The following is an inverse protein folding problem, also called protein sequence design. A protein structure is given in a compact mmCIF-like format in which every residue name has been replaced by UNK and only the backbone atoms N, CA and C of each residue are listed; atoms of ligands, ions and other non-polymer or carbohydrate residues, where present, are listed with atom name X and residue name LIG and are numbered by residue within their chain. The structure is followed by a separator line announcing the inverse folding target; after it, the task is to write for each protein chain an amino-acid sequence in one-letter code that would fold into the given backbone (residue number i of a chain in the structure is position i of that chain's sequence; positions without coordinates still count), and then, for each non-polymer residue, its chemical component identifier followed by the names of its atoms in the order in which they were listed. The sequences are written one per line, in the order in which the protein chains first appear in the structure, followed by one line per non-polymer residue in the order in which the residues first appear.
data_IF_830148823361
#
_entry.id   IF_830148823361
#
_cell.length_a   1.000
_cell.length_b   1.000
_cell.length_c   1.000
_cell.angle_alpha   90.00
_cell.angle_beta   90.00
_cell.angle_gamma   90.00
#
_symmetry.space_group_name_H-M   'P 1'
#
loop_
_entity.id
_entity.type
_entity.pdbx_description
1 polymer ?
#
# COMPACT_ATOMS: atom_id res chain seq x y z
N UNK A 1 -2.51 -2.52 25.03
CA UNK A 1 -3.69 -1.94 24.30
C UNK A 1 -3.02 -2.44 22.71
N UNK A 2 -3.95 -2.89 21.73
CA UNK A 2 -3.42 -3.66 20.34
C UNK A 2 -3.90 -2.53 19.63
N UNK A 3 -2.76 -2.26 18.85
CA UNK A 3 -2.70 -1.24 17.54
C UNK A 3 -2.37 -1.84 16.68
N UNK A 4 -3.30 -1.20 15.28
CA UNK A 4 -3.22 -1.53 14.40
C UNK A 4 -2.47 -0.85 13.24
N UNK A 5 -1.30 -1.73 12.63
CA UNK A 5 -0.17 -1.31 12.04
C UNK A 5 -0.67 -0.58 10.59
N UNK A 6 -0.59 0.61 10.66
CA UNK A 6 0.04 1.30 8.89
C UNK A 6 1.61 1.28 8.41
N UNK A 7 1.55 0.58 7.15
CA UNK A 7 2.37 0.58 6.04
C UNK A 7 2.45 2.02 5.09
N UNK A 8 2.98 2.77 5.04
CA UNK A 8 2.88 3.97 4.08
C UNK A 8 4.11 3.56 3.26
N UNK A 9 4.08 4.20 2.26
CA UNK A 9 4.95 4.52 1.16
C UNK A 9 5.42 5.83 1.39
N UNK A 10 6.95 6.44 0.92
CA UNK A 10 7.23 7.48 1.43
C UNK A 10 6.14 8.49 0.56
N UNK A 11 5.89 8.46 -0.65
CA UNK A 11 4.98 9.95 -1.20
C UNK A 11 3.53 9.87 -0.46
N UNK A 12 3.28 8.58 0.34
CA UNK A 12 1.82 8.42 0.82
C UNK A 12 1.95 8.79 2.06
N UNK A 13 3.18 9.11 3.07
CA UNK A 13 3.08 9.21 4.53
C UNK A 13 3.21 10.83 4.89
N UNK A 14 3.31 11.78 4.10
CA UNK A 14 3.08 13.51 4.53
C UNK A 14 1.50 13.15 4.03
N UNK A 15 0.96 13.06 3.47
CA UNK A 15 -0.50 13.40 2.96
C UNK A 15 -1.43 12.45 3.86
N UNK A 16 -0.76 11.20 4.39
CA UNK A 16 -1.85 10.33 5.04
C UNK A 16 -1.55 10.90 6.62
N UNK A 17 -0.47 11.82 7.01
CA UNK A 17 -0.16 12.47 8.58
C UNK A 17 -1.13 13.34 8.42
N UNK A 18 -1.15 14.29 7.61
CA UNK A 18 -2.37 15.19 7.51
C UNK A 18 -3.61 15.27 7.58
N UNK A 19 -4.23 14.08 7.13
CA UNK A 19 -5.64 13.49 7.06
C UNK A 19 -5.61 12.74 8.57
N UNK A 20 -4.86 12.29 9.42
CA UNK A 20 -4.80 11.33 10.25
C UNK A 20 -5.07 12.88 11.35
N UNK A 21 -4.08 13.83 11.24
CA UNK A 21 -4.27 15.15 12.35
C UNK A 21 -5.89 16.12 12.01
N UNK A 22 -6.34 16.17 10.51
CA UNK A 22 -7.43 16.62 10.39
C UNK A 22 -8.95 15.90 11.28
N UNK A 23 -8.56 14.59 11.58
CA UNK A 23 -9.55 13.67 12.86
C UNK A 23 -9.19 13.74 13.51
N UNK A 24 -8.19 14.26 14.23
CA UNK A 24 -7.51 14.00 15.48
C UNK A 24 -7.18 12.58 15.78
N UNK A 25 -6.41 12.04 15.12
CA UNK A 25 -6.23 10.60 15.43
C UNK A 25 -4.70 10.32 16.05
N UNK A 26 -4.67 9.94 17.33
CA UNK A 26 -3.42 9.84 17.79
C UNK A 26 -2.86 8.61 16.47
N UNK A 27 -1.56 8.61 16.74
CA UNK A 27 -0.55 7.78 16.29
C UNK A 27 0.74 7.71 16.91
N UNK A 28 1.45 6.82 16.38
CA UNK A 28 2.61 6.60 16.69
C UNK A 28 3.59 6.37 15.39
N UNK A 29 4.68 6.77 15.39
CA UNK A 29 5.46 6.61 14.01
C UNK A 29 6.73 5.45 14.52
N UNK A 30 6.74 4.65 14.33
CA UNK A 30 7.41 3.34 14.31
C UNK A 30 8.61 3.13 13.52
N UNK A 31 9.77 3.42 13.51
CA UNK A 31 11.19 2.64 13.30
C UNK A 31 10.99 3.89 11.96
N UNK A 32 11.78 5.45 12.25
CA UNK A 32 12.96 6.13 11.78
C UNK A 32 14.08 5.61 12.45
N UNK A 33 14.94 4.57 11.42
CA UNK A 33 16.16 4.54 11.35
C UNK A 33 16.41 5.76 10.30
N UNK A 34 17.51 6.47 10.60
CA UNK A 34 18.14 7.58 10.18
C UNK A 34 18.66 7.40 8.76
N UNK A 35 19.12 5.99 8.78
CA UNK A 35 20.17 5.51 7.78
C UNK A 35 19.67 4.07 6.81
N UNK A 36 18.37 3.44 7.65
CA UNK A 36 17.65 3.47 6.70
C UNK A 36 16.52 3.73 5.87
N UNK A 37 17.34 3.69 4.24
CA UNK A 37 17.09 4.02 2.85
C UNK A 37 14.94 4.07 2.94
N UNK A 38 14.81 5.38 2.82
CA UNK A 38 13.23 5.67 3.82
C UNK A 38 12.30 4.88 2.05
N UNK A 39 12.16 3.68 2.52
CA UNK A 39 11.26 3.28 1.24
C UNK A 39 9.98 3.04 1.76
N UNK A 40 10.19 3.21 3.54
CA UNK A 40 8.45 2.88 3.93
C UNK A 40 8.44 2.93 5.03
N UNK A 41 7.45 3.80 5.59
CA UNK A 41 7.14 4.21 7.11
C UNK A 41 6.09 3.67 8.18
N UNK A 42 6.24 2.58 8.84
CA UNK A 42 4.91 2.29 9.71
C UNK A 42 4.73 3.41 10.72
N UNK A 43 3.63 3.36 11.08
CA UNK A 43 2.53 3.89 12.02
C UNK A 43 2.35 3.30 12.41
N UNK A 44 2.32 3.08 14.36
CA UNK A 44 0.70 2.63 15.00
C UNK A 44 -0.23 3.42 15.47
N UNK A 45 -1.18 2.78 14.85
CA UNK A 45 -2.36 3.52 15.31
C UNK A 45 -3.45 2.78 16.29
N UNK A 46 -4.09 2.94 17.57
CA UNK A 46 -4.52 2.67 18.84
C UNK A 46 -5.83 1.64 18.22
N UNK A 47 -6.61 0.64 18.71
CA UNK A 47 -7.48 0.16 18.09
C UNK A 47 -8.86 0.21 19.22
N UNK A 48 -9.42 1.10 18.93
CA UNK A 48 -10.55 1.45 19.60
C UNK A 48 -11.99 1.77 18.61
N UNK A 49 -13.26 1.05 19.02
CA UNK A 49 -14.21 1.48 18.19
C UNK A 49 -14.09 3.17 18.01
N UNK A 50 -13.83 3.72 18.34
CA UNK A 50 -13.95 5.28 17.52
C UNK A 50 -12.98 5.70 17.07
N UNK A 51 -11.40 5.29 17.10
CA UNK A 51 -10.32 5.33 16.65
C UNK A 51 -10.69 4.53 15.13
N UNK A 52 -11.39 3.59 14.98
CA UNK A 52 -11.45 2.90 13.64
C UNK A 52 -12.37 3.43 12.88
N UNK A 53 -13.62 4.16 13.50
CA UNK A 53 -14.81 5.14 12.51
C UNK A 53 -14.02 6.12 12.08
N UNK A 54 -13.37 6.76 12.94
CA UNK A 54 -12.20 7.99 12.23
C UNK A 54 -11.37 7.61 11.55
N UNK A 55 -10.85 6.42 11.45
CA UNK A 55 -9.74 6.13 10.64
C UNK A 55 -10.35 5.45 9.34
N UNK A 56 -11.92 4.92 9.17
CA UNK A 56 -12.65 4.65 8.28
C UNK A 56 -12.56 5.81 6.95
N UNK A 57 -12.71 7.22 7.63
CA UNK A 57 -12.69 8.26 6.95
C UNK A 57 -11.30 8.75 6.40
N UNK A 58 -10.60 8.81 7.14
CA UNK A 58 -8.83 8.84 6.68
C UNK A 58 -8.80 8.37 5.23
N UNK A 59 -9.07 6.55 5.40
CA UNK A 59 -8.95 5.62 4.90
C UNK A 59 -9.30 6.19 3.17
N UNK A 60 -10.67 6.30 3.65
CA UNK A 60 -12.20 7.17 2.37
C UNK A 60 -11.40 8.14 1.72
N UNK A 61 -11.27 9.22 2.74
CA UNK A 61 -11.08 10.47 1.88
C UNK A 61 -9.20 10.38 1.12
N UNK A 62 -8.46 9.04 1.17
CA UNK A 62 -6.89 9.23 1.42
C UNK A 62 -6.96 8.31 -0.35
N UNK A 63 -8.22 7.54 -0.41
CA UNK A 63 -7.90 6.35 -1.46
C UNK A 63 -9.14 7.23 -2.52
N UNK A 64 -10.05 8.53 -2.37
CA UNK A 64 -10.39 9.16 -3.10
C UNK A 64 -9.51 10.16 -4.02
N UNK A 65 -8.30 10.35 -3.82
CA UNK A 65 -7.16 11.05 -3.87
C UNK A 65 -6.57 10.41 -5.42
N UNK A 66 -6.35 10.88 -6.18
CA UNK A 66 -6.02 10.09 -7.33
C UNK A 66 -4.78 9.60 -7.14
N UNK A 67 -4.41 7.76 -8.00
CA UNK A 67 -2.87 7.21 -7.52
C UNK A 67 -2.75 6.61 -6.40
N UNK A 68 -3.91 6.92 -5.46
CA UNK A 68 -3.56 5.95 -3.98
C UNK A 68 -4.51 4.75 -3.91
N UNK A 69 -3.88 4.08 -3.11
CA UNK A 69 -4.54 2.80 -3.05
C UNK A 69 -4.02 1.95 -1.47
N UNK A 70 -5.61 1.41 -1.19
CA UNK A 70 -5.44 1.07 0.57
C UNK A 70 -5.48 -0.32 0.36
N UNK A 71 -4.38 -1.16 0.87
CA UNK A 71 -5.06 -2.56 1.04
C UNK A 71 -5.10 -3.44 2.66
N UNK A 72 -5.63 -3.36 3.25
CA UNK A 72 -6.26 -4.00 4.34
C UNK A 72 -5.88 -5.65 3.87
N UNK A 73 -5.33 -5.40 5.06
CA UNK A 73 -4.76 -7.06 5.38
C UNK A 73 -5.38 -7.72 6.75
N UNK A 74 -6.22 -8.92 6.79
CA UNK A 74 -7.12 -9.52 7.77
C UNK A 74 -6.38 -10.23 8.67
N UNK A 75 -6.76 -10.49 9.96
CA UNK A 75 -5.93 -11.64 10.84
C UNK A 75 -5.87 -13.11 10.22
N UNK A 76 -6.56 -13.47 9.07
CA UNK A 76 -6.98 -14.66 8.06
C UNK A 76 -5.47 -14.75 7.11
N UNK A 77 -5.35 -13.22 7.11
CA UNK A 77 -4.39 -13.37 6.19
C UNK A 77 -4.45 -12.79 4.87
N UNK A 78 -6.31 -13.06 4.67
CA UNK A 78 -6.78 -12.29 3.25
C UNK A 78 -6.39 -10.78 3.19
N UNK A 79 -6.14 -10.47 2.06
CA UNK A 79 -5.92 -9.02 1.43
C UNK A 79 -7.27 -8.96 0.86
N UNK A 80 -7.78 -7.80 1.12
CA UNK A 80 -9.00 -6.94 0.59
C UNK A 80 -8.78 -5.08 -0.15
N UNK A 81 -9.28 -4.81 -1.07
CA UNK A 81 -8.71 -3.60 -1.69
C UNK A 81 -9.69 -2.59 -0.98
N UNK A 82 -9.10 -1.53 -0.53
CA UNK A 82 -10.27 -0.50 0.42
C UNK A 82 -10.78 0.03 -0.89
N UNK A 83 -10.19 0.65 -2.17
CA UNK A 83 -10.87 1.07 -3.23
C UNK A 83 -12.22 0.53 -4.03
N UNK A 84 -13.35 1.38 -3.91
CA UNK A 84 -14.78 1.27 -4.32
C UNK A 84 -15.73 0.74 -2.63
N UNK A 85 -14.80 0.36 -1.83
CA UNK A 85 -15.58 0.19 -0.38
C UNK A 85 -16.26 1.53 -0.34
N UNK A 86 -17.63 1.15 0.63
CA UNK A 86 -17.73 2.40 1.41
C UNK A 86 -17.50 2.59 2.65
N UNK A 87 -17.14 3.79 3.09
CA UNK A 87 -16.53 4.18 4.55
C UNK A 87 -17.31 3.07 5.64
N UNK A 88 -18.62 2.66 5.99
CA UNK A 88 -19.15 1.53 6.90
C UNK A 88 -18.24 0.29 6.70
N UNK A 89 -18.19 -0.65 5.27
CA UNK A 89 -17.29 -1.71 5.18
C UNK A 89 -16.05 -1.33 5.63
N UNK A 90 -15.42 -0.44 5.42
CA UNK A 90 -13.67 -0.40 5.50
C UNK A 90 -13.79 -0.37 7.23
N UNK A 91 -14.55 0.35 7.95
CA UNK A 91 -14.76 0.12 9.21
C UNK A 91 -14.51 -0.77 9.83
N UNK A 92 -16.02 -1.74 9.41
CA UNK A 92 -16.21 -3.39 9.77
C UNK A 92 -14.90 -4.42 9.40
N UNK A 93 -14.10 -3.43 8.25
CA UNK A 93 -13.30 -4.16 8.04
C UNK A 93 -11.94 -4.60 8.75
N UNK A 94 -11.33 -3.05 9.36
CA UNK A 94 -10.81 -2.34 10.59
C UNK A 94 -10.60 -3.18 11.64
N UNK A 95 -11.72 -3.50 11.97
CA UNK A 95 -12.21 -4.50 13.39
C UNK A 95 -11.13 -5.62 13.63
N UNK A 96 -10.74 -6.53 12.14
CA UNK A 96 -10.37 -7.42 12.31
C UNK A 96 -8.83 -7.42 10.99
N UNK A 97 -8.66 -6.21 11.43
CA UNK A 97 -7.36 -6.41 10.14
C UNK A 97 -6.09 -6.54 11.29
N UNK A 98 -5.38 -7.44 10.61
CA UNK A 98 -4.07 -7.42 11.57
C UNK A 98 -3.21 -5.88 10.28
N UNK A 99 -2.95 -5.11 9.35
CA UNK A 99 -2.40 -4.19 9.24
C UNK A 99 -2.97 -3.68 7.70
N UNK A 100 -2.31 -2.25 7.84
CA UNK A 100 -3.09 -1.59 6.47
C UNK A 100 -1.96 -1.51 5.75
N UNK A 101 -2.10 -1.70 4.30
CA UNK A 101 -0.74 -1.42 3.41
C UNK A 101 -1.65 -0.03 2.76
N UNK A 102 -0.69 0.82 2.58
CA UNK A 102 -1.02 2.15 1.71
C UNK A 102 0.07 2.17 0.92
N UNK A 103 -0.14 1.85 -0.45
CA UNK A 103 0.71 2.25 -1.54
C UNK A 103 0.00 2.57 -2.50
N UNK A 104 1.18 3.04 -3.22
CA UNK A 104 0.82 3.47 -5.06
C UNK A 104 0.41 1.83 -5.66
N UNK A 105 -0.51 2.56 -6.83
CA UNK A 105 -0.89 1.40 -7.76
C UNK A 105 0.26 1.00 -8.27
N UNK A 106 -0.31 -0.29 -8.12
CA UNK A 106 0.98 -1.25 -8.85
C UNK A 106 1.34 -0.38 -10.63
N UNK A 107 2.37 0.15 -10.46
CA UNK A 107 2.97 0.33 -11.66
C UNK A 107 3.82 -0.88 -12.18
N UNK A 108 2.63 -1.94 -12.75
CA UNK A 108 3.02 -3.09 -13.44
C UNK A 108 4.11 -2.60 -13.81
N UNK A 109 5.14 -2.59 -13.31
CA UNK A 109 6.55 -3.43 -14.07
C UNK A 109 6.07 -4.40 -14.58
N UNK A 110 5.61 -4.84 -16.08
CA UNK A 110 5.60 -5.77 -16.73
C UNK A 110 7.16 -6.49 -16.32
N UNK A 111 7.40 -7.13 -15.57
CA UNK A 111 8.42 -8.41 -16.11
C UNK A 111 7.99 -8.83 -17.28
N UNK A 112 8.31 -8.09 -18.64
CA UNK A 112 8.09 -9.11 -19.88
C UNK A 112 9.36 -10.10 -18.84
N UNK A 113 9.46 -10.75 -17.96
CA UNK A 113 10.11 -12.71 -18.33
C UNK A 113 10.52 -12.89 -19.91
N UNK A 114 10.95 -12.01 -20.44
CA UNK A 114 12.03 -12.56 -21.74
C UNK A 114 11.85 -14.29 -21.92
N UNK A 115 10.66 -14.89 -22.38
CA UNK A 115 10.55 -16.47 -22.59
C UNK A 115 11.51 -16.83 -23.25
N UNK A 116 12.26 -17.81 -22.16
CA UNK A 116 13.60 -18.58 -22.99
C UNK A 116 13.23 -19.29 -24.42
N UNK A 117 11.93 -18.40 -25.26
CA UNK A 117 12.51 -19.59 -26.25
C UNK A 117 13.20 -20.09 -27.24
N UNK A 118 14.09 -20.77 -27.12
CA UNK A 118 15.26 -21.59 -27.96
C UNK A 118 14.45 -21.95 -29.45
N UNK A 119 13.88 -20.79 -30.35
CA UNK A 119 14.32 -21.45 -31.30
C UNK A 119 14.48 -20.11 -31.97
N UNK A 120 15.66 -20.30 -32.64
CA UNK A 120 15.99 -19.22 -34.05
C UNK A 120 17.36 -19.21 -34.08
N UNK A 121 18.20 -21.36 -33.87
CA UNK A 121 19.20 -21.21 -34.73
C UNK A 121 18.61 -20.98 -36.35
N UNK A 122 19.64 -20.42 -36.95
CA UNK A 122 19.94 -21.00 -38.02
C UNK A 122 19.53 -19.29 -38.96
N UNK A 123 20.84 -18.75 -38.88
CA UNK A 123 21.75 -18.33 -39.91
C UNK A 123 22.88 -17.18 -40.00
N UNK A 124 23.91 -18.06 -39.92
CA UNK A 124 25.32 -17.36 -40.30
C UNK A 124 25.59 -17.41 -42.03
N UNK A 125 25.86 -16.56 -42.23
CA UNK A 125 26.95 -16.67 -43.55
C UNK A 125 25.30 -16.18 -44.96
N UNK A 126 25.91 -15.36 -45.35
CA UNK A 126 25.75 -14.74 -46.71
C UNK A 126 25.64 -13.35 -46.79
N UNK A 127 26.35 -12.92 -47.56
CA UNK A 127 27.80 -12.23 -48.12
C UNK A 127 28.47 -11.02 -47.80
N UNK A 128 29.99 -10.63 -48.06
CA UNK A 128 30.47 -9.54 -48.85
C UNK A 128 30.09 -9.49 -50.40
N UNK A 129 29.70 -8.18 -50.27
CA UNK A 129 29.56 -7.32 -52.28
C UNK A 129 29.08 -6.34 -52.21
N UNK A 130 29.32 -4.90 -51.98
CA UNK A 130 29.74 -4.01 -52.95
C UNK A 130 30.53 -4.44 -54.36
#
# INVERSE_FOLDING_TARGET
MRSLKIHLDHESFRPFLILLDKQDLPYIVVDHRSDALISSLFLDIPKSAEVLDRLSLVITEFISRKNKKAVIVMNDKRRVSASGLPEQEIALLLIHAERIKITEPDVVKHFVTASKDATLKRRKQRFYSE
#
